data_IF_471629134993
#
_entry.id   IF_471629134993
#
_cell.length_a   1.000
_cell.length_b   1.000
_cell.length_c   1.000
_cell.angle_alpha   90.00
_cell.angle_beta   90.00
_cell.angle_gamma   90.00
#
_symmetry.space_group_name_H-M   'P 1'
#
loop_
_entity.id
_entity.type
_entity.pdbx_description
1 polymer ?
#
# COMPACT_ATOMS: atom_id res chain seq x y z
N UNK A 1 -12.96 -6.93 -32.73
CA UNK A 1 -14.09 -5.74 -31.32
C UNK A 1 -14.06 -6.64 -30.39
N UNK A 2 -13.39 -6.27 -29.29
CA UNK A 2 -13.97 -6.87 -27.71
C UNK A 2 -15.22 -5.81 -27.42
N UNK A 3 -15.98 -6.58 -26.87
CA UNK A 3 -17.50 -6.34 -26.11
C UNK A 3 -16.88 -5.71 -25.20
N UNK A 4 -17.96 -4.47 -24.78
CA UNK A 4 -17.17 -3.78 -22.94
C UNK A 4 -17.38 -4.81 -22.29
N UNK A 5 -18.50 -5.89 -22.00
CA UNK A 5 -18.42 -7.09 -20.97
C UNK A 5 -16.69 -7.65 -21.01
N UNK A 6 -16.37 -7.82 -22.23
CA UNK A 6 -14.75 -8.26 -22.14
C UNK A 6 -13.66 -7.47 -21.53
N UNK A 7 -13.77 -6.21 -21.91
CA UNK A 7 -12.88 -4.82 -22.00
C UNK A 7 -13.38 -5.08 -20.13
N UNK A 8 -14.30 -4.60 -19.60
CA UNK A 8 -14.80 -4.79 -18.11
C UNK A 8 -14.13 -5.94 -17.25
N UNK A 9 -14.34 -7.57 -18.04
CA UNK A 9 -13.60 -8.81 -17.11
C UNK A 9 -12.38 -8.47 -17.50
N UNK A 10 -11.27 -8.00 -18.69
CA UNK A 10 -10.04 -7.25 -18.42
C UNK A 10 -9.47 -6.90 -17.74
N UNK A 11 -10.65 -5.35 -17.50
CA UNK A 11 -9.96 -4.11 -16.44
C UNK A 11 -10.59 -5.00 -15.18
N UNK A 12 -11.09 -5.86 -14.67
CA UNK A 12 -11.45 -6.93 -13.39
C UNK A 12 -10.03 -8.13 -12.90
N UNK A 13 -9.09 -8.06 -14.17
CA UNK A 13 -8.36 -8.88 -13.56
C UNK A 13 -6.74 -8.35 -13.96
N UNK A 14 -6.81 -7.54 -13.70
CA UNK A 14 -5.86 -6.25 -13.63
C UNK A 14 -4.51 -6.52 -12.86
N UNK A 15 -3.17 -7.39 -13.45
CA UNK A 15 -2.69 -7.98 -12.03
C UNK A 15 -1.69 -7.21 -11.47
N UNK A 16 -1.72 -5.78 -11.96
CA UNK A 16 -1.42 -4.65 -11.07
C UNK A 16 -2.35 -4.25 -10.47
N UNK A 17 -3.64 -4.13 -10.57
CA UNK A 17 -4.13 -3.87 -9.12
C UNK A 17 -4.28 -4.95 -8.25
N UNK A 18 -4.32 -6.37 -8.56
CA UNK A 18 -4.32 -7.68 -7.56
C UNK A 18 -3.50 -7.59 -6.38
N UNK A 19 -2.13 -6.78 -7.66
CA UNK A 19 -0.38 -6.86 -6.85
C UNK A 19 -0.47 -5.85 -5.80
N UNK A 20 -1.34 -4.40 -6.00
CA UNK A 20 -1.57 -3.52 -4.97
C UNK A 20 -2.38 -3.86 -3.88
N UNK A 21 -3.43 -4.58 -4.19
CA UNK A 21 -4.33 -5.36 -2.82
C UNK A 21 -3.82 -6.12 -2.02
N UNK A 22 -2.88 -6.89 -2.55
CA UNK A 22 -2.33 -7.82 -1.84
C UNK A 22 -1.29 -7.46 -0.78
N UNK A 23 -0.58 -6.40 -1.44
CA UNK A 23 0.37 -5.69 -0.79
C UNK A 23 -0.34 -5.05 0.52
N UNK A 24 -1.44 -4.33 0.31
CA UNK A 24 -2.14 -3.19 1.19
C UNK A 24 -2.79 -4.30 2.22
N UNK A 25 -3.40 -5.79 2.16
CA UNK A 25 -3.81 -6.64 2.62
C UNK A 25 -2.88 -7.34 3.90
N UNK A 26 -1.61 -7.56 3.56
CA UNK A 26 -0.27 -8.15 3.95
C UNK A 26 -0.40 -6.53 5.53
N UNK A 27 -0.35 -5.64 4.76
CA UNK A 27 -0.48 -4.46 6.01
C UNK A 27 -1.43 -4.65 6.88
N UNK A 28 -2.22 -4.40 6.32
CA UNK A 28 -3.79 -4.53 7.06
C UNK A 28 -3.92 -5.44 8.03
N UNK A 29 -3.29 -6.89 7.60
CA UNK A 29 -3.81 -8.08 8.77
C UNK A 29 -2.37 -7.91 9.14
N UNK A 30 -1.31 -6.93 9.24
CA UNK A 30 -0.23 -6.82 10.41
C UNK A 30 -0.49 -5.45 11.25
N UNK A 31 -1.30 -4.31 10.95
CA UNK A 31 -2.02 -4.00 11.83
C UNK A 31 -3.36 -4.27 13.01
N UNK A 32 -4.15 -5.37 12.21
CA UNK A 32 -4.82 -6.09 13.01
C UNK A 32 -4.61 -6.89 13.92
N UNK A 33 -3.46 -8.02 13.95
CA UNK A 33 -2.77 -8.84 14.80
C UNK A 33 -2.09 -7.71 15.72
N UNK A 34 -1.46 -6.41 15.35
CA UNK A 34 -1.24 -5.79 16.62
C UNK A 34 -2.11 -5.54 17.14
N UNK A 35 -3.58 -4.71 16.69
CA UNK A 35 -4.71 -4.28 17.83
C UNK A 35 -4.99 -5.48 18.94
N UNK A 36 -5.06 -6.43 17.39
CA UNK A 36 -5.91 -7.82 18.83
C UNK A 36 -4.76 -8.46 20.07
N UNK A 37 -3.21 -7.91 19.52
CA UNK A 37 -2.07 -7.99 20.57
C UNK A 37 -2.97 -7.17 21.77
N UNK A 38 -2.47 -5.92 21.56
CA UNK A 38 -3.07 -4.87 22.66
C UNK A 38 -4.39 -5.07 23.32
N UNK A 39 -5.30 -5.67 22.68
CA UNK A 39 -6.64 -5.89 23.45
C UNK A 39 -6.58 -6.96 24.19
N UNK A 40 -5.47 -8.21 24.04
CA UNK A 40 -5.46 -9.21 24.97
C UNK A 40 -4.32 -8.51 25.77
N UNK A 41 -3.79 -7.84 26.00
CA UNK A 41 -2.97 -6.98 26.74
C UNK A 41 -3.77 -6.43 27.97
N UNK A 42 -4.61 -5.51 27.18
CA UNK A 42 -5.64 -4.77 28.51
C UNK A 42 -6.76 -6.07 28.84
N UNK A 43 -7.15 -6.96 28.66
CA UNK A 43 -8.22 -7.94 29.22
C UNK A 43 -7.32 -8.37 30.36
N UNK A 44 -5.70 -9.02 30.11
CA UNK A 44 -4.92 -8.99 31.41
C UNK A 44 -4.74 -8.11 32.39
N UNK A 45 -4.49 -7.08 32.08
CA UNK A 45 -4.83 -5.94 33.05
C UNK A 45 -6.05 -5.28 33.47
N UNK A 46 -7.33 -5.68 33.05
CA UNK A 46 -8.44 -5.96 33.77
C UNK A 46 -8.43 -6.99 34.05
N UNK A 47 -7.68 -7.92 34.72
CA UNK A 47 -7.99 -9.38 35.16
C UNK A 47 -9.30 -10.56 34.97
N UNK A 48 -9.64 -9.97 33.20
CA UNK A 48 -10.35 -10.57 32.32
C UNK A 48 -9.28 -11.42 31.96
N UNK A 49 -9.53 -12.99 32.43
CA UNK A 49 -8.46 -14.39 31.73
C UNK A 49 -9.03 -14.86 30.50
N UNK A 50 -9.75 -13.76 29.67
CA UNK A 50 -10.31 -14.50 28.61
C UNK A 50 -9.49 -14.00 27.53
N UNK A 51 -8.68 -15.24 26.92
CA UNK A 51 -7.80 -14.71 25.79
C UNK A 51 -8.67 -14.53 24.29
N UNK A 52 -8.62 -13.39 23.75
CA UNK A 52 -8.50 -13.45 22.39
C UNK A 52 -7.39 -14.14 21.42
N UNK A 53 -8.15 -14.89 20.67
CA UNK A 53 -7.84 -15.25 19.10
C UNK A 53 -7.46 -14.50 18.24
N UNK A 54 -6.01 -14.44 17.63
CA UNK A 54 -5.60 -13.49 16.56
C UNK A 54 -4.58 -12.38 16.65
N UNK A 55 -4.25 -12.84 17.46
CA UNK A 55 -3.13 -11.73 18.10
C UNK A 55 -1.38 -12.22 17.89
N UNK A 56 -0.78 -11.52 17.94
CA UNK A 56 0.88 -12.24 18.03
C UNK A 56 0.87 -12.45 19.63
N UNK A 57 2.15 -13.65 19.86
CA UNK A 57 2.08 -14.81 21.22
C UNK A 57 2.41 -14.21 21.92
N UNK A 58 3.75 -13.76 21.29
CA UNK A 58 5.20 -13.70 22.37
C UNK A 58 4.68 -12.00 23.50
N UNK A 59 3.83 -11.05 23.09
CA UNK A 59 4.05 -10.21 23.90
C UNK A 59 2.61 -10.44 24.79
N UNK A 60 1.63 -11.19 24.94
CA UNK A 60 0.73 -12.11 25.83
C UNK A 60 1.62 -12.72 26.26
N UNK A 61 2.29 -13.79 26.25
CA UNK A 61 3.12 -14.57 26.68
C UNK A 61 4.11 -14.27 28.01
N UNK A 62 4.36 -12.82 27.47
CA UNK A 62 5.44 -12.15 28.53
C UNK A 62 4.03 -11.32 29.60
N UNK A 63 3.05 -10.76 29.35
CA UNK A 63 2.33 -10.40 30.03
C UNK A 63 1.84 -11.43 31.32
N UNK A 64 1.56 -12.17 30.58
CA UNK A 64 0.87 -13.47 30.90
C UNK A 64 1.81 -14.47 31.99
N UNK A 65 3.09 -14.34 31.71
CA UNK A 65 4.56 -14.42 32.83
C UNK A 65 4.57 -13.98 34.14
N UNK A 66 3.73 -12.24 33.49
CA UNK A 66 4.08 -11.26 34.54
C UNK A 66 3.31 -11.50 35.39
N UNK A 67 1.88 -11.87 35.26
CA UNK A 67 1.04 -12.50 35.99
C UNK A 67 0.97 -13.19 36.98
N UNK A 68 1.88 -14.13 36.22
CA UNK A 68 1.80 -15.63 36.85
C UNK A 68 3.00 -15.37 38.08
N UNK A 69 4.10 -14.81 38.01
CA UNK A 69 5.34 -14.70 38.45
C UNK A 69 5.36 -13.43 39.84
N UNK A 70 4.19 -13.08 39.34
CA UNK A 70 4.26 -11.88 40.41
C UNK A 70 2.77 -12.42 41.30
N UNK A 71 2.56 -12.91 41.40
CA UNK A 71 1.26 -13.51 42.27
C UNK A 71 -0.18 -13.05 41.60
N UNK A 72 -0.41 -13.06 40.51
CA UNK A 72 -1.79 -11.72 40.44
C UNK A 72 -2.69 -12.59 39.80
N UNK A 73 -2.33 -13.93 39.39
CA UNK A 73 -3.49 -14.70 39.13
C UNK A 73 -4.43 -15.20 40.26
N UNK A 74 -5.90 -15.78 40.14
CA UNK A 74 -6.49 -16.22 41.25
C UNK A 74 -5.50 -17.10 41.65
N UNK A 75 -5.75 -17.59 43.41
CA UNK A 75 -5.02 -18.46 44.20
C UNK A 75 -5.40 -20.28 43.32
N UNK A 76 -6.67 -20.33 42.90
CA UNK A 76 -7.06 -21.14 41.73
C UNK A 76 -5.33 -21.95 40.61
N UNK A 77 -4.99 -20.86 40.24
CA UNK A 77 -4.64 -20.62 39.02
C UNK A 77 -3.08 -21.08 39.60
N UNK A 78 -2.97 -21.37 41.07
CA UNK A 78 -1.62 -21.73 41.89
C UNK A 78 -1.63 -23.25 42.18
N UNK A 79 -1.84 -24.17 40.99
CA UNK A 79 -2.32 -25.71 41.88
C UNK A 79 -0.95 -26.19 42.93
N UNK A 80 -0.87 -26.52 43.80
CA UNK A 80 0.34 -27.15 44.63
C UNK A 80 0.34 -27.00 46.27
N UNK A 81 -0.49 -25.62 46.43
CA UNK A 81 -0.74 -25.77 47.87
C UNK A 81 0.57 -25.11 48.41
N UNK A 82 1.12 -24.32 47.88
CA UNK A 82 2.01 -23.55 48.05
C UNK A 82 1.23 -21.95 47.25
N UNK A 83 0.78 -21.54 48.21
CA UNK A 83 0.04 -19.60 47.80
C UNK A 83 0.94 -19.44 46.59
N UNK A 84 -0.19 -18.12 46.56
CA UNK A 84 0.60 -17.24 44.61
C UNK A 84 2.07 -17.49 45.20
N UNK A 85 2.79 -17.41 44.10
CA UNK A 85 3.81 -17.24 43.46
C UNK A 85 4.29 -15.47 43.07
N UNK A 86 4.34 -15.29 44.69
CA UNK A 86 5.04 -13.80 44.81
C UNK A 86 6.04 -13.78 44.79
N UNK A 87 6.92 -14.56 43.77
CA UNK A 87 8.63 -14.55 43.32
C UNK A 87 8.82 -12.65 43.11
N UNK A 88 8.42 -11.97 42.56
CA UNK A 88 8.45 -10.51 42.49
C UNK A 88 7.39 -9.62 42.76
N UNK A 89 7.97 -8.77 42.96
CA UNK A 89 7.24 -7.42 43.46
C UNK A 89 6.23 -6.58 41.95
N UNK A 90 5.67 -5.87 42.25
CA UNK A 90 5.22 -5.64 41.27
C UNK A 90 5.64 -4.70 39.89
N UNK A 91 6.35 -4.07 40.34
CA UNK A 91 7.48 -3.32 39.47
C UNK A 91 8.15 -4.61 38.31
N UNK A 92 8.86 -5.70 38.60
CA UNK A 92 8.76 -6.61 37.59
C UNK A 92 7.33 -6.48 36.63
N UNK A 93 6.28 -7.10 37.07
CA UNK A 93 5.11 -6.81 36.31
C UNK A 93 5.25 -5.93 35.09
N UNK A 94 5.11 -4.67 36.04
CA UNK A 94 4.74 -3.41 34.54
C UNK A 94 6.17 -3.12 34.04
N UNK A 95 7.14 -3.91 34.22
CA UNK A 95 8.22 -3.93 33.27
C UNK A 95 8.22 -4.67 32.43
N UNK A 96 7.29 -5.88 32.65
CA UNK A 96 6.72 -7.32 31.74
C UNK A 96 5.80 -6.55 30.75
N UNK A 97 4.76 -5.60 31.16
CA UNK A 97 3.98 -5.15 30.27
C UNK A 97 4.50 -4.28 29.39
N UNK A 98 5.08 -3.43 29.71
CA UNK A 98 6.03 -2.69 29.15
C UNK A 98 6.75 -3.07 28.06
N UNK A 99 7.61 -4.44 27.92
CA UNK A 99 8.25 -5.21 27.25
C UNK A 99 6.88 -5.24 26.11
N UNK A 100 6.00 -5.86 26.28
CA UNK A 100 5.26 -6.51 25.20
C UNK A 100 4.67 -5.17 24.92
N UNK A 101 4.45 -4.25 25.12
CA UNK A 101 4.23 -2.91 24.29
C UNK A 101 5.05 -2.51 23.46
N UNK A 102 6.31 -2.60 23.73
CA UNK A 102 7.73 -2.45 22.87
C UNK A 102 7.59 -3.34 21.84
N UNK A 103 6.71 -4.49 22.06
CA UNK A 103 7.19 -5.78 21.04
C UNK A 103 5.77 -5.12 19.93
N UNK A 104 5.01 -4.67 21.00
CA UNK A 104 3.52 -4.53 19.71
C UNK A 104 3.97 -3.14 18.70
N UNK A 105 4.85 -2.26 19.91
CA UNK A 105 4.93 -0.98 19.12
C UNK A 105 5.80 -1.26 17.85
N UNK A 106 6.82 -2.15 18.09
CA UNK A 106 7.64 -2.76 16.52
C UNK A 106 6.91 -2.95 15.71
N UNK A 107 5.57 -3.91 16.38
CA UNK A 107 4.64 -4.14 14.78
C UNK A 107 4.03 -2.80 13.90
N UNK A 108 3.44 -2.00 14.64
CA UNK A 108 2.84 -0.97 14.37
C UNK A 108 3.93 -0.06 13.62
N UNK A 109 4.93 0.15 14.40
CA UNK A 109 6.22 0.76 13.28
C UNK A 109 6.43 0.41 12.15
N UNK A 110 6.60 -0.74 12.04
CA UNK A 110 6.64 -2.05 11.06
C UNK A 110 5.55 -1.25 10.02
N UNK A 111 4.14 -1.30 10.13
CA UNK A 111 2.80 -1.32 9.69
C UNK A 111 2.67 0.47 8.96
N UNK A 112 3.45 1.22 9.57
CA UNK A 112 3.52 3.07 9.06
C UNK A 112 4.86 2.92 8.24
N UNK A 113 6.17 2.26 8.62
CA UNK A 113 6.58 2.41 7.62
C UNK A 113 7.02 2.04 7.03
N UNK A 114 6.08 0.61 6.62
CA UNK A 114 5.88 -0.44 5.37
C UNK A 114 5.34 0.81 4.12
N UNK A 115 4.78 1.74 4.41
CA UNK A 115 4.23 2.87 3.28
C UNK A 115 4.89 2.89 2.21
N UNK A 116 4.60 3.30 0.84
CA UNK A 116 4.99 4.13 -0.20
C UNK A 116 6.18 3.36 -0.56
N UNK A 117 6.26 1.71 -0.75
CA UNK A 117 6.86 0.73 -1.25
C UNK A 117 7.96 0.18 -0.54
N UNK A 118 7.80 0.80 0.82
CA UNK A 118 9.16 0.54 1.52
C UNK A 118 8.88 -0.71 2.27
N UNK A 119 9.16 -2.07 1.34
CA UNK A 119 9.35 -3.53 1.82
C UNK A 119 9.91 -3.81 2.68
N UNK A 120 11.37 -3.25 2.88
CA UNK A 120 12.15 -3.51 4.13
C UNK A 120 11.45 -3.63 5.39
N UNK A 121 10.65 -2.98 5.78
CA UNK A 121 9.62 -2.94 7.09
C UNK A 121 8.66 -4.19 7.25
N UNK A 122 8.15 -4.57 5.92
CA UNK A 122 7.28 -6.14 6.05
C UNK A 122 7.95 -7.01 5.83
N UNK A 123 9.51 -6.80 5.64
CA UNK A 123 10.18 -8.46 5.76
C UNK A 123 10.34 -8.07 7.15
N UNK A 124 10.87 -7.04 7.43
CA UNK A 124 11.34 -7.29 9.37
C UNK A 124 10.12 -7.66 10.19
N UNK A 125 8.64 -7.36 9.60
CA UNK A 125 7.55 -7.79 10.27
C UNK A 125 7.95 -9.24 10.39
N UNK A 126 8.11 -9.77 9.33
CA UNK A 126 7.72 -11.29 8.57
C UNK A 126 8.86 -12.07 9.58
N UNK A 127 10.07 -11.37 9.29
CA UNK A 127 11.29 -12.40 10.50
C UNK A 127 10.49 -12.20 11.74
N UNK A 128 10.17 -10.75 12.54
CA UNK A 128 9.63 -10.88 13.95
C UNK A 128 8.59 -11.88 14.53
N UNK A 129 7.50 -11.87 13.23
CA UNK A 129 6.62 -12.69 13.46
C UNK A 129 6.40 -13.74 13.01
N UNK A 130 7.47 -14.25 12.39
CA UNK A 130 7.92 -15.86 12.69
C UNK A 130 8.69 -16.42 13.42
N UNK A 131 9.43 -15.16 14.33
CA UNK A 131 10.41 -15.75 15.37
C UNK A 131 9.25 -16.13 16.43
N UNK A 132 7.80 -15.07 16.27
CA UNK A 132 6.62 -14.67 17.31
C UNK A 132 5.76 -16.62 17.68
N UNK A 133 5.47 -16.86 15.97
CA UNK A 133 5.00 -17.97 15.56
C UNK A 133 6.12 -19.06 16.28
N UNK A 134 7.57 -19.21 16.06
CA UNK A 134 8.18 -20.22 16.96
C UNK A 134 8.60 -20.43 17.98
N UNK A 135 8.59 -19.12 18.93
CA UNK A 135 8.28 -19.03 20.40
C UNK A 135 7.00 -19.82 20.79
N UNK A 136 6.11 -19.36 19.77
CA UNK A 136 4.38 -19.83 20.26
C UNK A 136 4.48 -21.43 20.30
N UNK A 137 4.83 -22.18 19.06
CA UNK A 137 4.75 -23.97 18.85
C UNK A 137 6.04 -24.39 20.55
N UNK A 138 6.88 -23.56 20.79
CA UNK A 138 7.61 -23.72 21.91
C UNK A 138 7.01 -24.10 23.24
N UNK A 139 5.92 -23.15 23.72
CA UNK A 139 5.19 -22.83 24.56
C UNK A 139 3.97 -24.04 24.57
N UNK A 140 3.24 -23.71 23.67
CA UNK A 140 1.71 -24.41 23.69
C UNK A 140 1.56 -25.51 22.89
N UNK A 141 0.49 -26.20 23.47
CA UNK A 141 -0.28 -27.78 23.17
C UNK A 141 -0.92 -27.42 21.51
N UNK A 142 -0.40 -28.27 20.76
CA UNK A 142 -0.76 -28.00 19.26
C UNK A 142 -2.38 -28.21 19.35
N UNK A 143 -3.15 -29.10 20.15
CA UNK A 143 -4.38 -29.36 20.13
C UNK A 143 -5.40 -27.92 20.55
N UNK A 144 -4.75 -27.51 21.70
CA UNK A 144 -5.33 -26.24 22.70
C UNK A 144 -5.49 -25.01 21.25
N UNK A 145 -4.25 -24.83 20.58
CA UNK A 145 -3.80 -23.87 20.16
C UNK A 145 -3.80 -23.75 18.63
N UNK A 146 -4.81 -24.63 17.98
CA UNK A 146 -5.13 -24.75 16.62
C UNK A 146 -5.54 -23.62 15.99
N UNK A 147 -6.48 -23.00 16.42
CA UNK A 147 -6.67 -21.65 15.41
C UNK A 147 -6.09 -20.99 15.93
N UNK A 148 -4.83 -20.64 16.94
CA UNK A 148 -3.35 -19.64 16.42
C UNK A 148 -2.60 -19.72 15.56
N UNK A 149 -3.01 -21.10 15.74
CA UNK A 149 -1.42 -21.67 14.67
C UNK A 149 -2.18 -21.25 13.53
N UNK A 150 -3.45 -21.58 12.94
CA UNK A 150 -3.79 -21.01 11.99
C UNK A 150 -4.05 -19.59 11.50
N UNK A 151 -4.28 -19.05 12.21
CA UNK A 151 -4.01 -17.44 12.23
C UNK A 151 -2.39 -16.93 11.86
N UNK A 152 -1.46 -17.64 12.31
CA UNK A 152 0.10 -17.53 12.70
C UNK A 152 0.22 -17.94 11.19
N UNK A 153 0.03 -18.94 10.41
CA UNK A 153 0.57 -18.81 9.08
C UNK A 153 -0.54 -18.42 8.61
N UNK A 154 -2.33 -18.18 8.30
CA UNK A 154 -2.52 -16.82 7.40
C UNK A 154 -1.75 -15.83 7.19
N UNK A 155 -1.23 -15.19 8.23
CA UNK A 155 -0.76 -13.68 8.61
C UNK A 155 0.79 -13.75 7.82
N UNK A 156 1.00 -15.03 8.11
CA UNK A 156 2.62 -15.22 7.16
C UNK A 156 2.52 -14.92 5.75
N UNK A 157 1.60 -16.58 5.01
CA UNK A 157 1.15 -16.69 3.91
C UNK A 157 0.91 -15.08 3.45
N UNK A 158 0.14 -13.97 3.79
CA UNK A 158 -0.15 -12.59 3.12
C UNK A 158 1.14 -11.68 3.52
N UNK A 159 2.38 -11.82 4.35
CA UNK A 159 3.40 -11.35 4.33
C UNK A 159 3.91 -11.62 3.06
N UNK A 160 4.76 -12.82 3.16
CA UNK A 160 4.87 -13.40 1.63
C UNK A 160 4.35 -13.31 0.40
N UNK A 161 3.06 -13.29 0.42
CA UNK A 161 1.66 -12.44 -0.43
C UNK A 161 2.09 -11.26 -0.83
N UNK A 162 2.49 -10.43 0.14
CA UNK A 162 2.34 -8.78 0.15
C UNK A 162 3.83 -8.61 -0.81
N UNK A 163 4.78 -9.46 0.05
CA UNK A 163 6.15 -9.11 -0.49
C UNK A 163 6.43 -9.10 -1.87
N UNK A 164 5.93 -10.76 -2.20
CA UNK A 164 5.95 -10.58 -3.67
C UNK A 164 5.21 -9.60 -4.50
N UNK A 165 3.96 -9.56 -3.95
CA UNK A 165 3.20 -8.41 -4.97
C UNK A 165 4.32 -6.89 -5.55
N UNK A 166 4.61 -6.57 -3.93
CA UNK A 166 5.84 -5.39 -3.83
C UNK A 166 6.59 -5.79 -5.36
N UNK A 167 7.76 -6.94 -4.96
CA UNK A 167 8.82 -7.30 -6.24
C UNK A 167 7.91 -6.98 -7.31
N UNK A 168 7.12 -7.92 -7.76
CA UNK A 168 6.11 -7.80 -8.85
C UNK A 168 5.83 -6.46 -9.49
N UNK A 169 5.21 -5.61 -8.78
CA UNK A 169 5.37 -3.86 -9.45
C UNK A 169 6.48 -3.41 -9.68
N UNK A 170 7.26 -3.37 -8.70
CA UNK A 170 9.06 -3.04 -8.93
C UNK A 170 9.05 -3.25 -10.48
N UNK A 171 9.07 -4.78 -10.76
CA UNK A 171 9.15 -5.20 -11.78
C UNK A 171 8.87 -4.68 -13.18
N UNK A 172 7.44 -4.18 -13.29
CA UNK A 172 6.54 -4.00 -13.80
C UNK A 172 7.01 -2.51 -14.24
N UNK A 173 7.45 -1.62 -12.75
CA UNK A 173 7.80 -0.40 -13.34
C UNK A 173 8.97 -0.20 -13.98
N UNK A 174 10.24 -1.01 -13.75
CA UNK A 174 11.00 -0.86 -14.59
C UNK A 174 11.34 -1.30 -15.44
N UNK A 175 10.22 -2.63 -16.39
CA UNK A 175 9.93 -2.59 -17.58
C UNK A 175 9.02 -1.34 -18.22
N UNK A 176 8.55 -0.89 -18.07
CA UNK A 176 7.64 0.45 -18.59
C UNK A 176 8.64 1.40 -18.34
N UNK A 177 9.31 2.00 -18.04
CA UNK A 177 10.12 2.93 -17.89
C UNK A 177 11.56 2.08 -18.72
N UNK A 178 11.71 0.77 -19.32
CA UNK A 178 12.55 0.95 -19.97
C UNK A 178 11.89 0.55 -21.76
N UNK A 179 10.88 0.59 -21.87
CA UNK A 179 10.04 0.42 -22.91
C UNK A 179 9.49 1.69 -23.22
N UNK A 180 9.83 2.96 -22.36
CA UNK A 180 9.49 4.56 -22.76
C UNK A 180 10.96 5.28 -23.07
N UNK A 181 11.97 4.41 -22.44
CA UNK A 181 13.72 4.74 -23.10
C UNK A 181 13.71 3.87 -24.53
N UNK A 182 13.42 2.99 -24.27
CA UNK A 182 13.17 2.36 -26.12
C UNK A 182 12.88 3.21 -27.19
N UNK A 183 11.30 3.48 -26.67
CA UNK A 183 10.42 4.03 -27.80
C UNK A 183 11.28 4.98 -27.52
N UNK A 184 11.38 6.47 -27.01
CA UNK A 184 12.15 7.37 -27.41
C UNK A 184 13.46 7.58 -27.53
N UNK A 185 13.74 6.49 -27.44
CA UNK A 185 15.48 6.84 -28.50
C UNK A 185 15.66 5.72 -29.70
N UNK A 186 14.81 5.08 -30.16
CA UNK A 186 14.00 4.77 -31.84
C UNK A 186 13.36 5.47 -32.11
N UNK A 187 12.74 6.47 -31.74
CA UNK A 187 12.10 7.69 -32.00
C UNK A 187 13.07 8.86 -32.50
N UNK A 188 14.14 8.50 -31.43
CA UNK A 188 15.03 10.10 -32.05
C UNK A 188 16.13 9.28 -32.72
N UNK A 189 16.24 7.63 -32.88
CA UNK A 189 16.86 7.20 -34.41
C UNK A 189 16.23 7.60 -35.79
N UNK A 190 15.09 7.18 -35.49
CA UNK A 190 13.89 7.23 -36.77
C UNK A 190 13.71 8.51 -37.32
N UNK A 191 14.23 9.91 -36.57
CA UNK A 191 13.78 11.14 -36.76
C UNK A 191 15.05 11.73 -37.37
N UNK A 192 16.29 11.15 -37.04
CA UNK A 192 17.89 11.01 -37.61
C UNK A 192 18.12 10.71 -38.62
N UNK A 193 17.37 9.98 -39.12
CA UNK A 193 17.65 8.65 -40.49
C UNK A 193 16.93 9.49 -41.14
N UNK A 194 15.42 10.28 -41.20
CA UNK A 194 14.17 10.95 -41.95
C UNK A 194 14.60 12.23 -42.00
N UNK A 195 15.62 12.84 -41.36
CA UNK A 195 16.44 14.00 -41.49
C UNK A 195 17.53 13.68 -42.93
N UNK A 196 17.88 12.61 -42.91
CA UNK A 196 18.63 12.81 -44.12
C UNK A 196 17.95 12.00 -45.31
N UNK A 197 16.64 12.69 -45.92
CA UNK A 197 16.05 11.94 -47.06
C UNK A 197 14.87 13.65 -47.61
N UNK A 198 15.18 14.65 -48.16
CA UNK A 198 14.17 15.57 -48.65
C UNK A 198 12.19 14.50 -48.73
N UNK A 199 11.61 15.40 -47.89
CA UNK A 199 10.36 14.22 -48.29
C UNK A 199 9.90 15.15 -46.99
N UNK A 200 8.99 15.90 -46.96
CA UNK A 200 7.76 16.30 -46.16
C UNK A 200 7.05 16.00 -46.51
N UNK A 201 6.61 15.42 -45.55
CA UNK A 201 5.32 14.85 -44.27
C UNK A 201 4.91 14.75 -43.04
N UNK A 202 4.07 16.52 -42.86
CA UNK A 202 3.27 16.57 -41.72
C UNK A 202 2.26 15.36 -41.54
N UNK A 203 2.47 14.61 -40.40
CA UNK A 203 1.85 13.72 -39.64
C UNK A 203 0.79 14.65 -38.80
N UNK A 204 -0.14 14.98 -39.84
CA UNK A 204 -1.38 15.44 -38.86
C UNK A 204 -2.28 14.47 -37.88
N UNK A 205 -1.80 14.33 -36.77
CA UNK A 205 -2.52 13.59 -35.96
C UNK A 205 -3.84 14.39 -35.59
N UNK A 206 -5.20 14.20 -36.01
CA UNK A 206 -6.35 14.94 -35.56
C UNK A 206 -6.47 15.28 -33.99
N UNK A 207 -6.79 16.40 -34.06
CA UNK A 207 -7.13 17.00 -32.63
C UNK A 207 -8.23 16.22 -31.70
N UNK A 208 -7.55 15.92 -30.65
CA UNK A 208 -8.73 15.69 -29.87
C UNK A 208 -10.00 16.58 -29.27
N UNK A 209 -11.38 15.66 -29.77
CA UNK A 209 -12.60 16.86 -29.28
C UNK A 209 -12.48 16.72 -27.91
N UNK A 210 -13.16 18.14 -26.76
CA UNK A 210 -13.48 18.41 -26.03
C UNK A 210 -14.91 17.57 -25.18
N UNK A 211 -14.85 17.09 -24.14
CA UNK A 211 -16.01 16.31 -23.79
C UNK A 211 -16.65 17.72 -23.28
N UNK A 212 -16.44 18.67 -22.53
CA UNK A 212 -17.48 19.61 -21.89
C UNK A 212 -16.18 21.11 -21.71
N UNK A 213 -16.97 21.74 -21.49
CA UNK A 213 -15.63 23.07 -20.25
C UNK A 213 -15.88 23.04 -19.32
N UNK A 214 -14.68 23.21 -18.55
CA UNK A 214 -14.35 22.76 -17.16
C UNK A 214 -15.21 23.98 -16.65
N UNK A 215 -16.05 23.64 -15.40
CA UNK A 215 -16.47 24.51 -14.32
C UNK A 215 -15.01 25.00 -13.29
N UNK A 216 -15.38 26.09 -13.51
CA UNK A 216 -13.83 26.50 -12.02
C UNK A 216 -14.66 26.73 -10.89
N UNK A 217 -15.86 27.06 -10.72
CA UNK A 217 -16.56 26.95 -9.98
C UNK A 217 -16.94 26.41 -8.94
N UNK A 218 -16.65 24.75 -8.93
CA UNK A 218 -16.33 23.73 -8.48
C UNK A 218 -15.66 24.09 -7.61
N UNK A 219 -15.80 23.39 -6.38
CA UNK A 219 -14.65 22.74 -5.32
C UNK A 219 -13.93 21.72 -5.97
N UNK A 220 -12.08 22.05 -6.47
CA UNK A 220 -11.58 21.18 -7.13
C UNK A 220 -10.51 21.61 -6.35
N UNK A 221 -9.51 19.97 -6.32
CA UNK A 221 -7.95 20.20 -5.88
C UNK A 221 -6.97 20.03 -7.08
N UNK A 222 -6.48 20.92 -7.63
CA UNK A 222 -5.40 21.07 -8.64
C UNK A 222 -4.41 20.31 -8.14
N UNK A 223 -3.90 19.52 -8.47
CA UNK A 223 -2.70 18.68 -8.66
C UNK A 223 -1.40 18.96 -9.38
N UNK A 224 -1.68 19.49 -10.45
CA UNK A 224 -0.52 19.83 -11.35
C UNK A 224 -1.25 20.98 -12.33
N UNK A 225 -0.34 21.80 -12.70
CA UNK A 225 -0.52 23.42 -13.51
C UNK A 225 0.54 23.79 -14.40
N UNK A 226 0.12 23.45 -15.61
CA UNK A 226 1.72 23.91 -16.23
C UNK A 226 1.27 24.58 -17.72
N UNK A 227 1.86 25.71 -17.87
CA UNK A 227 1.96 26.14 -19.01
C UNK A 227 2.90 25.80 -19.85
N UNK A 228 2.46 25.58 -21.19
CA UNK A 228 3.50 24.55 -22.35
C UNK A 228 2.66 24.86 -23.60
N UNK A 229 3.98 25.72 -24.02
CA UNK A 229 3.44 26.59 -25.77
C UNK A 229 2.78 27.26 -25.15
N UNK A 230 1.40 27.21 -25.60
CA UNK A 230 0.44 28.29 -25.81
C UNK A 230 -0.65 28.01 -24.96
N UNK A 231 -0.96 26.95 -24.36
CA UNK A 231 -1.69 26.06 -23.39
C UNK A 231 -1.54 25.71 -22.25
N UNK A 232 -2.47 26.04 -21.56
CA UNK A 232 -2.52 25.48 -19.89
C UNK A 232 -3.36 24.31 -19.69
N UNK A 233 -2.44 23.61 -19.44
CA UNK A 233 -2.69 22.30 -18.78
C UNK A 233 -2.47 22.09 -17.38
N UNK A 234 -4.18 21.27 -17.34
CA UNK A 234 -4.44 21.46 -15.44
C UNK A 234 -4.57 19.97 -15.24
N UNK A 235 -4.51 19.33 -14.19
CA UNK A 235 -4.31 17.99 -13.98
C UNK A 235 -5.33 18.05 -12.82
N UNK A 236 -6.31 17.91 -12.59
CA UNK A 236 -6.88 18.42 -11.34
C UNK A 236 -8.12 17.18 -10.74
N UNK A 237 -8.47 17.20 -9.64
CA UNK A 237 -9.95 16.06 -9.40
C UNK A 237 -11.13 17.44 -8.68
N UNK A 238 -12.36 16.69 -9.24
CA UNK A 238 -13.83 17.42 -9.05
C UNK A 238 -14.66 16.34 -8.22
N UNK A 239 -14.90 16.34 -6.93
CA UNK A 239 -15.39 15.14 -6.29
C UNK A 239 -14.73 13.66 -6.27
N UNK A 240 -15.09 12.71 -7.37
CA UNK A 240 -14.80 11.34 -7.63
C UNK A 240 -14.08 10.99 -8.86
N UNK A 241 -14.00 12.73 -9.65
CA UNK A 241 -13.51 12.64 -11.00
C UNK A 241 -12.41 13.02 -10.81
N UNK A 242 -11.47 12.64 -11.61
CA UNK A 242 -10.21 13.26 -11.89
C UNK A 242 -9.95 13.75 -13.60
N UNK A 243 -9.89 14.85 -13.94
CA UNK A 243 -9.90 15.46 -15.33
C UNK A 243 -8.67 16.26 -15.62
N UNK A 244 -8.33 15.89 -17.14
CA UNK A 244 -7.57 16.30 -17.66
C UNK A 244 -7.68 18.08 -18.40
N UNK A 245 -7.56 18.85 -18.41
CA UNK A 245 -7.64 20.30 -18.73
C UNK A 245 -6.88 20.74 -19.56
N UNK A 246 -7.29 21.40 -20.90
CA UNK A 246 -6.62 22.35 -21.76
C UNK A 246 -7.06 23.20 -22.16
N UNK A 247 -7.22 24.68 -22.06
CA UNK A 247 -7.36 25.80 -22.43
C UNK A 247 -8.82 26.07 -21.73
N UNK A 248 -9.44 25.38 -20.83
CA UNK A 248 -10.64 25.41 -19.99
C UNK A 248 -11.49 24.40 -20.22
N UNK A 249 -10.92 23.44 -21.12
CA UNK A 249 -11.84 22.40 -21.46
C UNK A 249 -11.55 21.02 -20.82
N UNK A 250 -12.61 20.16 -20.57
CA UNK A 250 -12.14 18.95 -20.06
C UNK A 250 -11.60 17.74 -21.56
N UNK A 251 -10.97 17.36 -21.38
CA UNK A 251 -10.66 16.21 -22.93
C UNK A 251 -10.72 15.00 -22.20
N UNK A 252 -10.31 14.51 -20.88
CA UNK A 252 -10.28 13.10 -20.59
C UNK A 252 -10.66 13.20 -19.36
N UNK A 253 -11.23 12.31 -18.45
CA UNK A 253 -11.90 12.07 -17.27
C UNK A 253 -11.56 10.52 -16.66
N UNK A 254 -11.47 10.66 -15.39
CA UNK A 254 -11.29 9.20 -14.56
C UNK A 254 -12.29 9.17 -13.56
N UNK A 255 -13.12 8.30 -13.65
CA UNK A 255 -14.06 8.38 -12.12
C UNK A 255 -13.52 7.43 -11.52
N UNK A 256 -13.25 7.25 -10.24
CA UNK A 256 -12.61 6.63 -8.95
C UNK A 256 -12.89 6.88 -7.63
N UNK A 257 -13.65 6.13 -6.82
CA UNK A 257 -14.33 6.09 -5.61
C UNK A 257 -12.75 6.20 -4.56
N UNK A 258 -11.88 5.69 -5.20
CA UNK A 258 -10.23 6.13 -4.42
C UNK A 258 -9.87 6.28 -5.54
N UNK A 259 -8.45 7.41 -4.76
CA UNK A 259 -6.95 7.58 -5.93
C UNK A 259 -6.11 6.21 -6.34
N UNK A 260 -6.64 6.13 -7.68
CA UNK A 260 -5.78 4.81 -8.33
C UNK A 260 -4.68 4.80 -9.19
N UNK A 261 -3.61 4.79 -10.13
CA UNK A 261 -2.69 4.69 -10.68
C UNK A 261 -3.96 5.17 -12.17
N UNK A 262 -3.31 5.97 -12.56
CA UNK A 262 -4.17 6.26 -13.91
C UNK A 262 -3.25 7.38 -14.91
N UNK A 263 -3.94 7.67 -16.13
CA UNK A 263 -3.49 8.45 -17.09
C UNK A 263 -4.94 8.71 -17.83
N UNK A 264 -4.75 10.18 -17.99
CA UNK A 264 -5.50 10.88 -18.57
C UNK A 264 -4.78 11.33 -20.19
N UNK A 265 -5.42 11.38 -21.48
CA UNK A 265 -4.76 11.73 -22.77
C UNK A 265 -5.69 12.60 -23.12
N UNK A 266 -4.81 13.31 -24.26
CA UNK A 266 -5.32 14.13 -24.97
C UNK A 266 -4.55 14.68 -26.56
N UNK A 267 -5.09 15.11 -27.33
CA UNK A 267 -3.84 15.27 -28.57
C UNK A 267 -4.47 16.86 -29.33
N UNK A 268 -3.86 18.04 -28.86
CA UNK A 268 -4.09 19.40 -29.50
C UNK A 268 -2.79 19.81 -29.82
N UNK A 269 -3.34 20.50 -31.14
CA UNK A 269 -2.39 21.15 -31.95
C UNK A 269 -1.18 20.06 -32.79
N UNK A 270 -1.38 18.62 -32.56
CA UNK A 270 -0.90 17.53 -33.23
C UNK A 270 0.40 17.00 -31.92
N UNK A 271 -0.53 17.75 -30.84
CA UNK A 271 0.84 16.93 -29.62
C UNK A 271 -0.07 16.05 -28.96
N UNK A 272 0.81 15.46 -28.31
CA UNK A 272 0.04 14.32 -27.24
C UNK A 272 0.18 14.56 -25.83
N UNK A 273 -0.94 14.81 -25.27
CA UNK A 273 -0.59 15.73 -23.63
C UNK A 273 -0.98 14.29 -22.57
N UNK A 274 -0.67 14.02 -22.02
CA UNK A 274 -0.85 12.99 -20.85
C UNK A 274 -0.54 13.68 -19.24
N UNK A 275 -1.84 13.32 -18.65
CA UNK A 275 -1.79 13.67 -17.22
C UNK A 275 -1.97 12.43 -15.98
N UNK A 276 -1.59 12.37 -15.00
CA UNK A 276 -1.97 11.32 -14.31
C UNK A 276 -0.98 11.14 -12.82
N UNK A 277 -1.35 10.66 -12.43
CA UNK A 277 -0.77 9.89 -10.91
C UNK A 277 -0.07 8.13 -11.32
N UNK A 278 0.63 7.86 -11.05
CA UNK A 278 2.22 6.70 -11.34
C UNK A 278 1.62 6.12 -9.55
N UNK A 279 2.23 4.26 -10.09
CA UNK A 279 1.93 3.89 -8.45
C UNK A 279 2.92 4.25 -7.36
N UNK A 280 3.59 5.40 -7.90
CA UNK A 280 4.44 5.40 -6.60
C UNK A 280 3.75 6.81 -5.72
N UNK A 281 2.87 7.56 -6.78
CA UNK A 281 1.91 8.38 -6.15
C UNK A 281 2.91 9.56 -6.56
N UNK A 282 3.67 9.59 -8.05
CA UNK A 282 4.30 10.75 -8.69
C UNK A 282 3.18 10.82 -9.45
N UNK A 283 2.76 12.37 -9.61
CA UNK A 283 2.00 12.59 -10.60
C UNK A 283 2.89 13.29 -11.61
N UNK A 284 2.60 13.55 -12.94
CA UNK A 284 2.99 14.15 -14.07
C UNK A 284 2.38 14.73 -14.77
N UNK A 285 2.57 15.59 -15.33
CA UNK A 285 2.39 15.81 -17.25
C UNK A 285 3.22 15.65 -17.78
N UNK A 286 2.51 15.22 -19.03
CA UNK A 286 4.08 14.92 -20.17
C UNK A 286 3.31 15.74 -21.06
N UNK A 287 4.23 15.79 -22.01
CA UNK A 287 3.80 16.50 -23.73
C UNK A 287 5.08 15.54 -24.66
N UNK A 288 4.51 14.98 -25.50
CA UNK A 288 4.74 14.05 -26.90
C UNK A 288 5.71 13.06 -25.39
N UNK A 289 5.77 12.97 -24.75
CA UNK A 289 6.58 11.77 -23.63
C UNK A 289 7.58 12.51 -22.72
N UNK A 290 7.73 14.00 -22.97
CA UNK A 290 8.58 14.41 -21.74
C UNK A 290 7.87 15.20 -20.74
N UNK A 291 8.33 14.81 -19.49
CA UNK A 291 7.60 15.48 -18.54
C UNK A 291 8.15 16.56 -18.06
N UNK A 292 6.75 17.38 -18.12
CA UNK A 292 6.65 19.21 -18.40
C UNK A 292 6.45 19.64 -16.72
N UNK A 293 5.65 18.50 -15.91
CA UNK A 293 5.50 18.76 -14.76
C UNK A 293 5.40 17.83 -13.69
N UNK A 294 6.20 17.59 -12.66
CA UNK A 294 6.03 16.57 -11.70
C UNK A 294 5.42 16.76 -10.38
N UNK A 295 4.88 16.10 -9.64
CA UNK A 295 4.84 16.08 -8.05
C UNK A 295 4.89 14.99 -7.61
N UNK A 296 5.54 14.14 -6.17
CA UNK A 296 5.62 13.81 -5.51
C UNK A 296 4.55 13.94 -4.66
N UNK A 297 4.07 13.09 -4.11
CA UNK A 297 2.75 13.31 -2.70
C UNK A 297 3.55 11.73 -1.88
N UNK A 298 3.63 12.86 -0.55
CA UNK A 298 4.16 12.45 0.47
C UNK A 298 2.66 12.19 1.39
N UNK A 299 2.04 11.20 1.88
CA UNK A 299 1.17 10.50 2.62
C UNK A 299 1.35 9.36 2.97
#
# INVERSE_FOLDING_TARGET
MKNRTQIAKERANDPIKSAIYKYNTARSNLLLASIFSIINIFLLLTEDFTYFLFSAAVPYLIADLGMYICGRYPEEFYEGGYGAFDFFNDSVFYALIIAAFVIIAFYILCYFLSKNGRVGWLIAALVAFSVDTLIMFSQYNLASSIIDILFHAYVIVFFVMGIKAHYFLKKMESNAQETVKKSDGEFAFESLIENTSDGETENNIADSTPIRTADFSVKSRVFLEKKVFEHTIIYRRVKKVNELIIDGFVYDEYIARMEFPHILTAVKDGREISAGIDIYNVMTITVDGQVVADKRRFF
#
